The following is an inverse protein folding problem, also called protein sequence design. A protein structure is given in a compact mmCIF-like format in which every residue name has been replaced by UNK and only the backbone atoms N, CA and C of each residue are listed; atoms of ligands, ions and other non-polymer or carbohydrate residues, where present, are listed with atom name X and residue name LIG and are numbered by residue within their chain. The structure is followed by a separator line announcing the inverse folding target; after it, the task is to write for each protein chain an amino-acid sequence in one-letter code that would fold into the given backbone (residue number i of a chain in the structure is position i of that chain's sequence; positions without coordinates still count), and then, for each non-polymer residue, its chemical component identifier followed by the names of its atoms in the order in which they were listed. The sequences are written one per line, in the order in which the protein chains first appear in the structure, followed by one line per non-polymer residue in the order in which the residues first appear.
data_IF_698082603415
#
_entry.id   IF_698082603415
#
_cell.length_a   1.000
_cell.length_b   1.000
_cell.length_c   1.000
_cell.angle_alpha   90.00
_cell.angle_beta   90.00
_cell.angle_gamma   90.00
#
_symmetry.space_group_name_H-M   'P 1'
#
loop_
_entity.id
_entity.type
_entity.pdbx_description
1 polymer ?
#
# COMPACT_ATOMS: atom_id res chain seq x y z
N UNK A 1 11.36 36.30 -42.95
CA UNK A 1 10.10 36.71 -41.75
C UNK A 1 10.16 35.40 -41.27
N UNK A 2 10.50 35.13 -40.20
CA UNK A 2 10.82 33.67 -39.62
C UNK A 2 9.36 34.25 -38.22
N UNK A 3 8.31 33.18 -38.91
CA UNK A 3 7.55 33.00 -37.70
C UNK A 3 7.88 31.73 -36.66
N UNK A 4 8.03 32.34 -35.57
CA UNK A 4 8.17 32.01 -34.03
C UNK A 4 7.26 30.92 -33.43
N UNK A 5 7.86 29.87 -33.33
CA UNK A 5 7.49 28.44 -32.81
C UNK A 5 7.17 28.71 -31.57
N UNK A 6 5.77 28.89 -30.93
CA UNK A 6 5.57 29.11 -29.94
C UNK A 6 5.09 27.50 -28.90
N UNK A 7 6.16 27.56 -27.81
CA UNK A 7 6.84 26.28 -27.38
C UNK A 7 5.41 25.81 -26.41
N UNK A 8 4.68 24.52 -26.58
CA UNK A 8 3.89 23.61 -26.15
C UNK A 8 4.16 24.14 -24.46
N UNK A 9 2.96 24.28 -23.72
CA UNK A 9 2.32 24.69 -22.57
C UNK A 9 2.62 23.69 -22.20
N UNK A 10 3.56 22.79 -21.40
CA UNK A 10 3.16 21.74 -20.81
C UNK A 10 2.34 21.87 -19.45
N UNK A 11 0.73 22.00 -19.49
CA UNK A 11 0.05 21.95 -18.12
C UNK A 11 0.64 20.86 -17.21
N UNK A 12 1.42 21.77 -15.95
CA UNK A 12 1.61 20.70 -15.07
C UNK A 12 0.51 20.23 -14.20
N UNK A 13 -0.28 19.01 -14.47
CA UNK A 13 -1.06 18.55 -13.21
C UNK A 13 -0.85 18.76 -12.29
N UNK A 14 -1.09 19.38 -11.51
CA UNK A 14 -1.21 20.19 -10.19
C UNK A 14 -2.69 18.91 -9.63
N UNK A 15 -2.06 18.05 -8.97
CA UNK A 15 -3.38 17.33 -8.29
C UNK A 15 -3.94 18.05 -7.19
N UNK A 16 -5.41 18.07 -7.75
CA UNK A 16 -6.36 19.18 -7.21
C UNK A 16 -7.01 18.04 -5.56
N UNK A 17 -7.24 18.85 -4.85
CA UNK A 17 -7.68 18.20 -3.61
C UNK A 17 -8.38 17.43 -3.68
N UNK A 18 -9.69 17.48 -4.37
CA UNK A 18 -10.85 16.59 -4.84
C UNK A 18 -10.48 15.52 -5.70
N UNK A 19 -8.80 14.85 -6.54
CA UNK A 19 -8.23 13.82 -6.34
C UNK A 19 -7.35 13.16 -5.11
N UNK A 20 -6.78 14.01 -4.33
CA UNK A 20 -6.27 13.51 -2.94
C UNK A 20 -7.43 13.27 -1.85
N UNK A 21 -8.51 13.22 -2.07
CA UNK A 21 -9.83 12.18 -1.33
C UNK A 21 -9.63 11.32 -1.75
N UNK A 22 -9.65 10.83 -3.30
CA UNK A 22 -9.63 9.52 -3.63
C UNK A 22 -8.44 8.78 -3.05
N UNK A 23 -7.35 9.28 -3.41
CA UNK A 23 -5.96 8.88 -2.99
C UNK A 23 -6.32 8.21 -1.48
N UNK A 24 -6.63 9.13 -0.72
CA UNK A 24 -6.82 8.84 0.89
C UNK A 24 -7.74 7.40 0.83
N UNK A 25 -8.62 7.44 0.39
CA UNK A 25 -9.70 6.36 0.69
C UNK A 25 -8.91 5.06 -0.03
N UNK A 26 -8.63 4.83 -0.97
CA UNK A 26 -8.23 3.61 -1.43
C UNK A 26 -7.15 3.20 -1.13
N UNK A 27 -6.25 4.36 -0.43
CA UNK A 27 -4.42 4.12 -0.45
C UNK A 27 -4.38 3.42 1.49
N UNK A 28 -5.65 4.27 2.39
CA UNK A 28 -5.70 3.90 3.48
C UNK A 28 -5.69 3.16 4.47
N UNK A 29 -6.70 2.34 3.87
CA UNK A 29 -6.85 0.69 4.34
C UNK A 29 -5.46 -0.28 4.12
N UNK A 30 -5.06 -0.03 2.91
CA UNK A 30 -3.85 -0.58 1.99
C UNK A 30 -2.80 -0.39 3.10
N UNK A 31 -2.23 0.65 3.50
CA UNK A 31 -1.37 1.20 4.34
C UNK A 31 -1.49 1.13 5.63
N UNK A 32 -2.85 0.70 6.38
CA UNK A 32 -3.12 0.19 7.68
C UNK A 32 -3.14 -1.41 7.91
N UNK A 33 -3.14 -1.75 6.62
CA UNK A 33 -3.42 -3.55 6.24
C UNK A 33 -1.52 -3.35 6.59
N UNK A 34 -0.75 -2.71 5.83
CA UNK A 34 0.62 -2.80 5.64
C UNK A 34 1.02 -2.75 7.38
N UNK A 35 0.73 -1.89 7.77
CA UNK A 35 1.08 -1.42 9.34
C UNK A 35 1.26 -2.54 9.91
N UNK A 36 -0.28 -3.21 10.24
CA UNK A 36 -0.61 -4.51 10.91
C UNK A 36 -0.35 -5.49 10.69
N UNK A 37 0.50 -5.60 9.24
CA UNK A 37 1.03 -7.08 8.99
C UNK A 37 2.56 -6.92 9.67
N UNK A 38 3.11 -6.05 10.21
CA UNK A 38 4.50 -5.99 11.12
C UNK A 38 3.81 -5.85 12.66
N UNK A 39 2.50 -6.25 12.89
CA UNK A 39 2.07 -5.57 14.42
C UNK A 39 1.47 -7.18 14.33
N UNK A 40 1.51 -8.01 15.57
CA UNK A 40 0.97 -8.99 16.46
C UNK A 40 -0.51 -8.39 17.13
N UNK A 41 -1.67 -8.33 15.74
CA UNK A 41 -2.91 -7.67 16.50
C UNK A 41 -3.77 -8.76 17.51
N UNK A 42 -3.90 -8.94 18.51
CA UNK A 42 -4.44 -9.65 19.32
C UNK A 42 -5.96 -8.61 20.11
N UNK A 43 -7.52 -8.74 20.26
CA UNK A 43 -8.18 -7.75 20.28
C UNK A 43 -7.69 -6.86 22.09
N UNK A 44 -7.11 -8.00 22.22
CA UNK A 44 -6.31 -7.58 24.06
C UNK A 44 -5.27 -6.84 24.18
N UNK A 45 -4.14 -6.83 23.45
CA UNK A 45 -3.10 -6.54 22.66
C UNK A 45 -2.30 -6.32 21.44
N UNK A 46 -1.79 -5.19 21.27
CA UNK A 46 -0.85 -4.80 19.89
C UNK A 46 0.79 -4.98 20.26
N UNK A 47 1.37 -6.28 19.59
CA UNK A 47 2.66 -5.91 20.06
C UNK A 47 3.20 -5.91 18.30
N UNK A 48 4.33 -5.11 18.72
CA UNK A 48 5.33 -4.97 17.43
C UNK A 48 5.98 -5.98 17.31
N UNK A 49 5.94 -7.08 16.23
CA UNK A 49 6.95 -8.25 15.90
C UNK A 49 7.62 -7.51 14.82
N UNK A 50 7.36 -6.87 13.63
CA UNK A 50 7.77 -6.71 12.87
C UNK A 50 7.81 -7.90 11.86
N UNK A 51 9.01 -9.11 11.43
CA UNK A 51 9.02 -9.46 10.63
C UNK A 51 8.94 -10.87 10.91
N UNK A 52 8.72 -11.65 12.15
CA UNK A 52 8.74 -12.72 13.00
C UNK A 52 7.10 -13.52 12.78
N UNK A 53 5.87 -12.46 12.40
CA UNK A 53 4.94 -13.23 12.36
C UNK A 53 4.85 -14.12 10.63
N UNK A 54 6.08 -13.16 9.95
CA UNK A 54 5.76 -13.92 8.35
C UNK A 54 6.75 -14.73 8.53
N UNK A 55 7.48 -15.05 9.19
CA UNK A 55 8.74 -16.19 9.39
C UNK A 55 8.25 -17.62 9.81
N UNK A 56 7.32 -16.96 11.24
CA UNK A 56 5.78 -18.06 11.82
C UNK A 56 5.21 -18.47 10.92
N UNK A 57 4.68 -17.49 9.58
CA UNK A 57 3.92 -18.33 8.90
C UNK A 57 4.32 -19.04 7.66
N UNK A 58 5.05 -18.76 7.18
CA UNK A 58 6.33 -19.49 5.76
C UNK A 58 7.09 -20.60 6.64
N UNK A 59 6.84 -21.31 8.12
CA UNK A 59 7.78 -21.99 8.87
C UNK A 59 6.41 -23.12 8.88
N UNK A 60 5.47 -22.31 8.79
CA UNK A 60 3.84 -23.32 9.16
C UNK A 60 3.82 -24.51 7.71
N UNK A 61 4.00 -25.52 8.41
CA UNK A 61 3.37 -26.44 7.11
C UNK A 61 1.73 -26.72 6.82
N UNK A 62 1.10 -26.29 7.49
CA UNK A 62 -0.51 -25.95 7.08
C UNK A 62 -1.03 -24.96 6.09
N UNK A 63 0.07 -23.84 6.23
CA UNK A 63 0.16 -22.77 5.25
C UNK A 63 0.27 -23.07 4.15
N UNK A 64 1.14 -24.05 3.68
CA UNK A 64 1.90 -24.22 2.43
C UNK A 64 1.01 -25.32 1.76
N UNK A 65 0.15 -26.48 2.76
CA UNK A 65 -0.87 -27.53 2.29
C UNK A 65 -2.11 -26.57 1.91
N UNK A 66 -2.67 -25.31 2.56
CA UNK A 66 -3.80 -24.45 2.34
C UNK A 66 -3.24 -23.89 0.61
N UNK A 67 -1.86 -23.14 0.38
CA UNK A 67 -1.70 -22.87 -0.61
C UNK A 67 -1.98 -23.47 -1.98
N UNK A 68 -1.47 -24.65 -1.58
CA UNK A 68 -1.59 -25.62 -3.02
C UNK A 68 -2.76 -26.14 -3.34
N UNK A 69 -3.52 -26.55 -2.10
CA UNK A 69 -5.18 -26.95 -2.13
C UNK A 69 -5.97 -25.58 -2.65
N UNK A 70 -5.17 -24.55 -3.12
CA UNK A 70 -6.43 -23.29 -3.56
C UNK A 70 -5.84 -23.12 -4.52
#
# INVERSE_FOLDING_TARGET
MTYGKNPSSKKRRILSNESKWGYLFTLYPLFDALIISFQNFKPLKTEWVGFDNYITTFKNSLFYKSIINT
#
